data_IF_234563007142
#
_entry.id   IF_234563007142
#
_cell.length_a   1.000
_cell.length_b   1.000
_cell.length_c   1.000
_cell.angle_alpha   90.00
_cell.angle_beta   90.00
_cell.angle_gamma   90.00
#
_symmetry.space_group_name_H-M   'P 1'
#
loop_
_entity.id
_entity.type
_entity.pdbx_description
1 polymer ?
#
# COMPACT_ATOMS: atom_id res chain seq x y z
N UNK A 1 -1.81 -1.48 -17.72
CA UNK A 1 -1.11 -0.32 -17.07
C UNK A 1 -0.36 0.84 -17.86
N UNK A 2 1.03 0.47 -18.61
CA UNK A 2 1.34 1.28 -19.95
C UNK A 2 0.26 1.48 -20.66
N UNK A 3 -0.62 0.99 -21.34
CA UNK A 3 -1.32 1.51 -22.16
C UNK A 3 -2.14 2.74 -21.60
N UNK A 4 -2.35 2.81 -20.25
CA UNK A 4 -3.18 4.10 -19.75
C UNK A 4 -2.36 5.00 -19.41
N UNK A 5 -0.74 4.87 -19.03
CA UNK A 5 -0.17 5.77 -19.14
C UNK A 5 1.04 6.34 -20.73
N UNK A 6 0.50 5.71 -21.58
CA UNK A 6 0.47 6.07 -23.08
C UNK A 6 -0.56 7.15 -23.44
N UNK A 7 -1.71 6.78 -22.97
CA UNK A 7 -2.97 7.77 -23.30
C UNK A 7 -3.19 8.83 -22.83
N UNK A 8 -2.64 8.77 -21.56
CA UNK A 8 -2.65 10.06 -20.35
C UNK A 8 -1.47 10.90 -19.79
N UNK A 9 -0.97 11.61 -19.46
CA UNK A 9 -0.50 12.00 -18.60
C UNK A 9 -0.98 12.17 -17.18
N UNK A 10 0.04 11.55 -16.42
CA UNK A 10 -0.11 11.61 -14.60
C UNK A 10 0.82 12.60 -13.97
N UNK A 11 0.27 13.22 -13.05
CA UNK A 11 0.86 13.84 -11.96
C UNK A 11 1.48 13.20 -11.25
N UNK A 12 0.64 11.97 -11.02
CA UNK A 12 1.21 11.17 -9.63
C UNK A 12 -0.04 10.04 -9.27
N UNK A 13 0.28 9.11 -8.93
CA UNK A 13 -0.55 7.59 -8.55
C UNK A 13 -0.64 7.55 -7.08
N UNK A 14 -2.08 7.08 -6.89
CA UNK A 14 -2.38 6.70 -5.22
C UNK A 14 -2.65 5.20 -5.88
N UNK A 15 -1.90 4.47 -5.06
CA UNK A 15 -1.93 3.38 -4.99
C UNK A 15 -2.82 2.40 -3.67
N UNK A 16 -3.90 2.45 -3.98
CA UNK A 16 -4.88 1.53 -3.20
C UNK A 16 -5.02 0.29 -3.47
N UNK A 17 -4.44 -0.10 -4.72
CA UNK A 17 -4.32 -1.37 -5.06
C UNK A 17 -4.04 -2.72 -4.43
N UNK A 18 -4.76 -3.78 -4.25
CA UNK A 18 -4.28 -5.26 -3.56
C UNK A 18 -4.95 -6.28 -2.82
N UNK A 19 -4.65 -6.98 -1.96
CA UNK A 19 -5.72 -7.66 -1.53
C UNK A 19 -5.05 -7.61 -0.05
N UNK A 20 -6.19 -6.99 0.81
CA UNK A 20 -6.35 -6.88 2.01
C UNK A 20 -6.81 -8.07 3.45
N UNK A 21 -7.36 -8.92 2.61
CA UNK A 21 -7.89 -9.70 4.19
C UNK A 21 -6.59 -10.84 4.96
N UNK A 22 -6.73 -10.11 5.91
CA UNK A 22 -5.77 -10.72 6.95
C UNK A 22 -5.50 -11.84 7.23
N UNK A 23 -7.08 -12.93 7.31
CA UNK A 23 -7.20 -14.02 7.48
C UNK A 23 -6.55 -14.98 6.13
N UNK A 24 -6.97 -14.06 5.14
CA UNK A 24 -6.91 -15.36 3.53
C UNK A 24 -5.27 -15.16 3.83
N UNK A 25 -4.55 -13.94 3.70
CA UNK A 25 -3.48 -13.99 3.58
C UNK A 25 -2.41 -14.72 4.29
N UNK A 26 -2.98 -15.75 5.15
CA UNK A 26 -1.95 -16.49 5.94
C UNK A 26 -2.31 -18.09 4.90
N UNK A 27 -3.51 -18.19 4.37
CA UNK A 27 -3.77 -19.61 3.61
C UNK A 27 -3.07 -18.99 2.21
N UNK A 28 -3.46 -18.38 1.44
CA UNK A 28 -2.59 -17.84 0.25
C UNK A 28 -1.64 -16.95 0.53
N UNK A 29 -0.43 -16.73 0.95
CA UNK A 29 0.60 -16.19 1.03
C UNK A 29 1.14 -16.03 -0.91
N UNK A 30 1.18 -16.75 -1.00
CA UNK A 30 1.76 -16.64 -2.08
C UNK A 30 1.51 -15.45 -3.28
N UNK A 31 -0.11 -15.23 -3.42
CA UNK A 31 -1.10 -14.40 -4.43
C UNK A 31 -0.84 -13.39 -3.49
N UNK A 32 -0.58 -12.88 -1.98
CA UNK A 32 -0.38 -11.70 -1.36
C UNK A 32 0.79 -11.27 -1.96
N UNK A 33 1.73 -11.71 -1.91
CA UNK A 33 3.33 -11.68 -2.39
C UNK A 33 2.90 -11.25 -3.74
N UNK A 34 2.30 -11.42 -4.42
CA UNK A 34 2.24 -11.28 -6.18
C UNK A 34 1.84 -10.32 -6.66
N UNK A 35 0.47 -10.55 -5.44
CA UNK A 35 -0.40 -9.35 -6.25
C UNK A 35 -0.04 -8.02 -5.70
N UNK A 36 0.33 -7.72 -4.01
CA UNK A 36 1.07 -6.60 -3.25
C UNK A 36 2.34 -6.60 -4.00
N UNK A 37 3.40 -6.78 -3.81
CA UNK A 37 4.68 -6.82 -3.99
C UNK A 37 5.19 -6.71 -5.51
N UNK A 38 4.31 -7.62 -6.17
CA UNK A 38 4.82 -7.27 -7.59
C UNK A 38 3.88 -6.51 -8.49
N UNK A 39 2.70 -6.11 -7.94
CA UNK A 39 1.87 -4.76 -8.31
C UNK A 39 2.57 -3.41 -7.91
N UNK A 40 2.68 -3.94 -6.82
CA UNK A 40 3.75 -1.96 -6.52
C UNK A 40 4.85 -1.95 -7.77
N UNK A 41 5.71 -3.22 -7.32
CA UNK A 41 7.08 -2.96 -8.06
C UNK A 41 6.70 -2.53 -9.84
N UNK A 42 5.57 -3.30 -10.35
CA UNK A 42 4.99 -3.01 -12.01
C UNK A 42 4.62 -1.62 -12.01
N UNK A 43 3.91 -1.23 -10.93
CA UNK A 43 3.38 0.35 -10.64
C UNK A 43 4.50 1.13 -11.19
N UNK A 44 5.52 1.35 -9.84
CA UNK A 44 6.76 1.78 -10.08
C UNK A 44 7.65 1.87 -11.43
N UNK A 45 7.61 0.48 -11.99
CA UNK A 45 8.25 0.59 -13.65
C UNK A 45 7.84 1.30 -14.62
N UNK A 46 6.25 1.68 -14.40
CA UNK A 46 5.43 1.94 -15.47
C UNK A 46 5.77 3.67 -15.05
N UNK A 47 5.47 3.74 -13.61
CA UNK A 47 5.71 5.48 -13.29
C UNK A 47 7.19 5.94 -13.66
N UNK A 48 8.33 4.97 -13.64
CA UNK A 48 9.35 5.30 -14.06
C UNK A 48 10.26 6.02 -15.54
N UNK A 49 9.54 4.82 -16.24
CA UNK A 49 8.97 4.92 -17.56
C UNK A 49 8.35 5.96 -18.22
N UNK A 50 7.80 6.48 -17.66
CA UNK A 50 6.80 7.72 -17.90
C UNK A 50 6.67 8.49 -17.58
N UNK A 51 8.08 8.68 -16.23
CA UNK A 51 8.41 10.24 -15.63
C UNK A 51 7.83 10.63 -14.87
N UNK A 52 6.40 9.98 -14.32
CA UNK A 52 5.99 10.06 -13.03
C UNK A 52 6.34 9.57 -11.87
N UNK A 53 6.88 10.64 -10.90
CA UNK A 53 7.55 10.38 -9.96
C UNK A 53 6.95 11.02 -8.72
N UNK A 54 5.63 11.12 -8.42
CA UNK A 54 4.91 11.21 -7.36
C UNK A 54 3.63 10.23 -7.11
N UNK A 55 4.60 8.84 -6.03
CA UNK A 55 3.49 8.24 -5.50
C UNK A 55 2.81 8.47 -4.02
N UNK A 56 1.60 8.05 -3.32
CA UNK A 56 1.29 7.92 -2.21
C UNK A 56 0.46 6.35 -2.03
N UNK A 57 1.08 5.90 -1.28
CA UNK A 57 1.07 4.31 -1.06
C UNK A 57 0.13 4.01 0.02
N UNK A 58 -0.85 3.45 -0.19
CA UNK A 58 -1.63 2.83 1.08
C UNK A 58 -1.17 1.59 1.97
N UNK A 59 -0.37 2.11 3.28
CA UNK A 59 0.00 0.95 3.51
C UNK A 59 -0.86 1.22 5.16
N UNK A 60 -0.26 0.49 5.86
CA UNK A 60 -1.07 0.11 6.94
C UNK A 60 -0.79 -0.32 8.31
N UNK A 61 -1.40 0.02 9.40
CA UNK A 61 -1.23 0.01 10.55
C UNK A 61 -0.78 -1.39 11.24
N UNK A 62 -0.88 -2.38 10.09
CA UNK A 62 -0.72 -4.01 10.55
C UNK A 62 1.06 -4.08 9.94
N UNK A 63 1.33 -3.09 9.71
CA UNK A 63 3.48 -3.16 9.42
C UNK A 63 3.58 -2.79 10.81
N UNK A 64 2.83 -2.72 11.96
CA UNK A 64 3.83 -2.43 13.47
C UNK A 64 3.43 -3.45 14.54
N UNK A 65 2.63 -4.84 13.79
CA UNK A 65 2.25 -5.70 14.63
C UNK A 65 1.83 -5.91 15.53
N UNK A 66 2.10 -6.95 16.64
CA UNK A 66 1.76 -6.26 18.11
C UNK A 66 2.66 -5.02 18.78
N UNK A 67 1.61 -3.94 18.68
CA UNK A 67 2.43 -3.14 19.67
C UNK A 67 2.50 -3.12 20.79
N UNK A 68 3.63 -2.84 21.47
CA UNK A 68 4.08 -2.54 23.25
C UNK A 68 3.24 -2.14 23.89
N UNK A 69 2.91 -0.60 23.43
CA UNK A 69 1.71 0.35 24.00
C UNK A 69 1.04 0.92 22.92
N UNK A 70 -0.26 2.02 23.38
CA UNK A 70 -0.56 2.41 22.44
C UNK A 70 -1.30 3.85 22.85
N UNK A 71 -1.74 5.42 22.80
CA UNK A 71 -1.47 4.95 21.12
C UNK A 71 0.10 4.86 20.30
N UNK A 72 -0.39 4.03 19.37
CA UNK A 72 0.96 3.57 18.77
C UNK A 72 1.45 5.35 17.66
N UNK A 73 3.05 5.00 18.13
CA UNK A 73 3.24 6.33 17.00
C UNK A 73 4.05 6.09 15.96
N UNK A 74 4.32 6.86 15.01
CA UNK A 74 4.96 6.71 13.86
C UNK A 74 6.17 5.83 13.98
N UNK A 75 6.93 6.36 14.84
CA UNK A 75 8.59 6.05 15.27
C UNK A 75 8.73 4.16 16.11
N UNK A 76 7.06 3.78 16.14
CA UNK A 76 7.23 2.79 17.03
C UNK A 76 7.77 1.28 15.88
N UNK A 77 8.96 0.25 16.65
CA UNK A 77 9.67 -1.05 15.49
C UNK A 77 8.22 -1.14 14.71
N UNK A 78 8.77 -1.56 13.28
CA UNK A 78 7.94 -2.18 12.56
C UNK A 78 8.17 -3.87 12.39
N UNK A 79 7.13 -4.74 13.29
CA UNK A 79 7.02 -6.07 13.26
C UNK A 79 5.73 -7.16 12.70
N UNK A 80 5.80 -6.81 11.54
CA UNK A 80 4.69 -7.37 11.15
C UNK A 80 3.99 -9.00 11.31
N UNK A 81 2.93 -9.06 11.78
CA UNK A 81 2.97 -10.22 12.43
C UNK A 81 2.02 -11.15 11.27
N UNK A 82 1.49 -11.21 10.19
CA UNK A 82 0.97 -11.99 8.82
C UNK A 82 1.61 -11.47 7.75
N UNK A 83 1.10 -12.44 6.26
CA UNK A 83 1.77 -11.85 5.30
C UNK A 83 1.09 -10.69 4.85
N UNK A 84 0.09 -10.38 4.96
CA UNK A 84 -0.34 -9.24 4.33
C UNK A 84 0.40 -8.01 4.89
N UNK A 85 0.19 -8.21 6.45
CA UNK A 85 1.02 -6.48 6.66
C UNK A 85 2.97 -6.79 6.57
N UNK A 86 3.46 -8.07 6.51
CA UNK A 86 4.66 -8.07 5.80
C UNK A 86 4.54 -7.50 4.42
N UNK A 87 3.64 -7.85 3.51
CA UNK A 87 3.51 -7.70 2.13
C UNK A 87 3.55 -6.30 2.14
N UNK A 88 2.51 -5.21 2.95
CA UNK A 88 2.91 -3.73 3.19
C UNK A 88 4.44 -3.37 3.66
N UNK A 89 4.49 -3.94 4.92
CA UNK A 89 6.00 -3.43 5.37
C UNK A 89 7.31 -4.04 3.96
N UNK A 90 7.39 -4.84 3.22
CA UNK A 90 8.37 -5.04 2.38
C UNK A 90 8.17 -3.52 0.78
N UNK A 91 6.84 -3.52 0.97
CA UNK A 91 6.56 -2.14 -0.33
C UNK A 91 7.57 -0.73 0.35
N UNK A 92 6.88 -0.67 1.63
CA UNK A 92 7.27 0.60 2.42
C UNK A 92 8.75 0.62 2.04
N UNK A 93 9.55 -0.68 2.59
CA UNK A 93 11.19 -0.51 2.48
C UNK A 93 11.53 -0.34 0.89
N UNK A 94 10.87 -1.24 0.01
CA UNK A 94 11.34 -1.06 -1.43
C UNK A 94 11.44 0.61 -1.81
N UNK A 95 10.24 1.27 -1.38
CA UNK A 95 9.90 2.64 -1.87
C UNK A 95 10.52 3.63 -1.13
N UNK A 96 11.67 3.09 0.39
CA UNK A 96 12.39 3.70 0.38
C UNK A 96 14.07 3.74 -0.40
N UNK A 97 14.16 2.57 -0.66
CA UNK A 97 15.43 2.28 -0.81
C UNK A 97 15.19 2.83 -2.96
N UNK A 98 14.26 3.14 -3.20
CA UNK A 98 13.76 4.02 -4.73
C UNK A 98 14.08 5.10 -4.22
N UNK A 99 13.52 6.07 -2.97
CA UNK A 99 13.72 7.49 -2.76
C UNK A 99 15.13 7.78 -2.47
N UNK A 100 16.19 6.43 -1.79
CA UNK A 100 17.07 6.93 -1.63
C UNK A 100 18.26 6.94 -2.78
N UNK A 101 17.80 5.84 -3.71
CA UNK A 101 18.71 5.37 -5.27
C UNK A 101 18.10 6.76 -6.38
N UNK A 102 16.99 7.46 -6.19
CA UNK A 102 16.86 8.81 -7.30
C UNK A 102 15.81 9.79 -5.91
N UNK A 103 16.43 10.55 -5.81
CA UNK A 103 15.58 11.74 -4.98
C UNK A 103 14.41 12.73 -5.65
N UNK A 104 14.89 12.13 -6.88
CA UNK A 104 13.76 12.98 -7.85
C UNK A 104 11.97 13.01 -7.43
N UNK A 105 11.95 11.67 -6.96
CA UNK A 105 10.85 11.00 -6.32
C UNK A 105 10.16 11.27 -5.14
N UNK A 106 9.07 11.55 -5.15
CA UNK A 106 7.73 12.27 -4.09
C UNK A 106 6.93 10.98 -3.37
N UNK A 107 7.46 10.38 -2.24
CA UNK A 107 6.63 9.04 -2.15
C UNK A 107 6.31 9.57 -0.69
N UNK A 108 4.82 9.16 -0.49
CA UNK A 108 3.68 9.75 0.48
C UNK A 108 3.56 7.83 1.22
N UNK A 109 3.98 7.82 2.46
CA UNK A 109 3.21 6.75 2.67
C UNK A 109 2.57 6.56 4.23
N UNK A 110 1.43 5.99 3.82
CA UNK A 110 0.28 6.22 4.87
C UNK A 110 -0.10 4.88 5.14
N UNK A 111 0.06 5.09 6.63
CA UNK A 111 -0.13 3.98 7.54
C UNK A 111 -1.87 3.71 8.08
N UNK A 112 -2.67 3.59 7.20
CA UNK A 112 -4.13 3.31 7.67
C UNK A 112 -4.53 2.46 8.39
N UNK A 113 -4.94 2.94 9.63
CA UNK A 113 -6.24 2.03 10.83
C UNK A 113 -7.33 1.88 10.10
N UNK A 114 -8.03 1.25 10.65
CA UNK A 114 -9.33 1.35 10.37
C UNK A 114 -10.16 2.53 10.41
N UNK A 115 -10.60 2.83 9.00
CA UNK A 115 -11.29 4.23 8.77
C UNK A 115 -12.65 3.85 9.62
N UNK A 116 -12.96 4.91 10.26
CA UNK A 116 -14.37 4.81 10.81
C UNK A 116 -15.01 6.19 10.06
N UNK A 117 -16.28 5.65 9.40
CA UNK A 117 -17.33 7.14 9.25
C UNK A 117 -18.09 6.94 7.74
N UNK A 118 -19.07 7.31 7.39
CA UNK A 118 -19.53 6.98 6.45
C UNK A 118 -20.40 8.10 5.29
N UNK A 119 -20.03 8.42 4.28
CA UNK A 119 -20.55 9.55 3.53
C UNK A 119 -22.34 9.96 4.10
N UNK A 120 -21.93 11.52 4.51
CA UNK A 120 -23.35 11.80 4.73
C UNK A 120 -24.83 11.92 4.56
N UNK A 121 -24.92 11.16 3.12
CA UNK A 121 -25.83 10.45 2.31
C UNK A 121 -26.42 9.93 3.00
N UNK A 122 -26.15 8.58 3.35
CA UNK A 122 -26.11 7.29 3.66
C UNK A 122 -26.32 6.29 2.61
N UNK A 123 -26.27 6.63 1.33
CA UNK A 123 -26.04 5.81 0.04
C UNK A 123 -25.09 5.37 -0.13
N UNK A 124 -24.04 5.56 0.20
CA UNK A 124 -22.11 5.08 -0.18
C UNK A 124 -21.60 4.37 1.05
N UNK A 125 -21.28 3.27 1.01
CA UNK A 125 -20.63 2.68 2.22
C UNK A 125 -20.01 0.80 1.56
N UNK A 126 -19.33 0.38 2.02
CA UNK A 126 -18.96 -0.76 1.72
C UNK A 126 -19.87 -1.95 1.90
N UNK A 127 -20.23 -3.19 0.97
CA UNK A 127 -20.71 -4.27 1.14
C UNK A 127 -19.90 -5.03 0.85
N UNK A 128 -19.05 -5.93 1.87
CA UNK A 128 -18.47 -7.17 1.90
C UNK A 128 -19.30 -7.95 1.87
N UNK A 129 -18.73 -9.55 0.53
CA UNK A 129 -19.12 -10.54 0.67
C UNK A 129 -18.54 -11.34 1.29
N UNK A 130 -18.40 -12.24 2.03
CA UNK A 130 -18.01 -13.48 2.98
C UNK A 130 -16.94 -12.64 3.44
N UNK A 131 -16.99 -11.41 4.65
CA UNK A 131 -16.07 -11.20 5.34
C UNK A 131 -16.18 -11.89 6.68
#
# INVERSE_FOLDING_TARGET
MRSIFDQYNFDGVIHFAGLKAVGDSVSMPIDYYSSNVGGAITIMEVMKEQNCRTLVFSSSATVYGDPHKVPIKEDFPLSAANPYGRSKLMIEDFLRDVFISENSWSIGLLRYFNPVGAHKSGIIGEDPRNT
#
